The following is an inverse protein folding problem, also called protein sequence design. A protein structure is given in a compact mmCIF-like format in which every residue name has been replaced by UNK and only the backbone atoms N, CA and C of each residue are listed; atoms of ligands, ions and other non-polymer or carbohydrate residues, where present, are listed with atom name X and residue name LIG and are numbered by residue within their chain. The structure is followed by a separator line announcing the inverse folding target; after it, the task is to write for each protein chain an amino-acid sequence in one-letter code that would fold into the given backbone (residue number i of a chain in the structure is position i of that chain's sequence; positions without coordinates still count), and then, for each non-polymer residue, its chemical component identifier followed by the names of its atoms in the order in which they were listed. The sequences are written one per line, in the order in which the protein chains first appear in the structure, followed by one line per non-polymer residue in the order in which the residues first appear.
data_IF_138122676815
#
_entry.id   IF_138122676815
#
_cell.length_a   1.000
_cell.length_b   1.000
_cell.length_c   1.000
_cell.angle_alpha   90.00
_cell.angle_beta   90.00
_cell.angle_gamma   90.00
#
_symmetry.space_group_name_H-M   'P 1'
#
loop_
_entity.id
_entity.type
_entity.pdbx_description
1 polymer ?
#
# COMPACT_ATOMS: atom_id res chain seq x y z
N UNK A 1 0.72 3.74 -16.32
CA UNK A 1 -0.27 4.69 -15.58
C UNK A 1 0.27 4.63 -13.98
N UNK A 2 0.44 6.13 -13.69
CA UNK A 2 0.64 5.61 -12.32
C UNK A 2 -0.39 6.17 -11.33
N UNK A 3 -0.70 5.58 -10.35
CA UNK A 3 -2.07 6.05 -9.41
C UNK A 3 -0.98 6.12 -8.35
N UNK A 4 -0.93 7.08 -7.76
CA UNK A 4 -0.48 7.54 -6.24
C UNK A 4 -1.37 7.45 -5.24
N UNK A 5 -1.45 7.08 -4.28
CA UNK A 5 -1.82 7.34 -3.08
C UNK A 5 -2.29 8.79 -2.85
N UNK A 6 -3.25 9.20 -2.19
CA UNK A 6 -3.87 10.27 -1.52
C UNK A 6 -2.77 11.23 -0.70
N UNK A 7 -3.35 12.02 -0.63
CA UNK A 7 -2.27 13.03 0.31
C UNK A 7 -2.09 12.77 1.55
N UNK A 8 -3.17 12.80 2.17
CA UNK A 8 -3.35 12.03 3.14
C UNK A 8 -2.76 11.01 3.55
N UNK A 9 -2.94 9.69 2.86
CA UNK A 9 -2.69 8.71 3.51
C UNK A 9 -0.56 8.91 3.37
N UNK A 10 -0.32 9.49 2.37
CA UNK A 10 1.15 9.70 2.68
C UNK A 10 1.68 10.25 3.95
N UNK A 11 0.97 11.34 4.10
CA UNK A 11 1.58 12.51 5.23
C UNK A 11 1.24 11.31 6.66
N UNK A 12 -0.11 10.79 6.67
CA UNK A 12 -0.21 9.84 8.11
C UNK A 12 0.60 8.70 8.07
N UNK A 13 1.31 7.78 6.81
CA UNK A 13 2.22 6.98 7.04
C UNK A 13 3.30 7.36 7.55
N UNK A 14 3.64 9.08 6.68
CA UNK A 14 4.67 9.36 6.99
C UNK A 14 4.95 10.12 8.48
N UNK A 15 4.17 10.13 9.20
CA UNK A 15 3.83 10.57 10.75
C UNK A 15 4.36 9.18 11.21
N UNK A 16 3.69 8.28 10.86
CA UNK A 16 3.66 6.80 11.58
C UNK A 16 5.28 6.52 11.42
N UNK A 17 5.93 6.77 10.64
CA UNK A 17 7.55 6.25 10.61
C UNK A 17 8.33 7.84 10.98
N UNK A 18 7.88 8.51 11.15
CA UNK A 18 8.75 9.91 12.08
C UNK A 18 8.35 9.14 13.93
N UNK A 19 7.33 8.98 14.26
CA UNK A 19 7.28 8.24 15.26
C UNK A 19 7.71 7.02 15.52
N UNK A 20 8.11 6.46 15.09
CA UNK A 20 9.09 5.20 15.14
C UNK A 20 10.40 5.71 15.25
N UNK A 21 10.67 6.66 14.73
CA UNK A 21 12.33 7.07 14.53
C UNK A 21 12.41 7.69 15.78
N UNK A 22 11.43 9.02 16.26
CA UNK A 22 11.33 9.38 17.66
C UNK A 22 11.47 8.67 18.33
N UNK A 23 10.52 7.52 19.28
CA UNK A 23 10.21 6.18 20.20
C UNK A 23 11.92 5.78 20.34
N UNK A 24 12.65 5.56 19.24
CA UNK A 24 13.88 4.76 18.86
C UNK A 24 15.09 5.55 19.92
N UNK A 25 14.43 7.26 19.30
CA UNK A 25 16.00 7.98 20.00
C UNK A 25 15.29 8.09 21.21
N UNK A 26 14.18 8.13 21.73
CA UNK A 26 13.59 8.40 23.47
C UNK A 26 14.09 6.87 24.36
N UNK A 27 13.43 5.73 23.66
CA UNK A 27 13.62 4.58 24.31
C UNK A 27 15.11 4.39 24.36
N UNK A 28 16.18 4.28 23.71
CA UNK A 28 17.79 4.14 23.47
C UNK A 28 18.37 4.94 25.19
N UNK A 29 18.14 5.83 25.28
CA UNK A 29 19.07 6.76 26.63
C UNK A 29 17.88 5.82 28.05
N UNK A 30 16.93 5.55 27.60
CA UNK A 30 16.03 5.06 29.21
C UNK A 30 16.21 3.90 29.42
N UNK A 31 17.13 2.80 28.87
CA UNK A 31 17.69 1.73 29.24
C UNK A 31 19.18 2.12 29.25
N UNK A 32 20.08 3.12 29.61
CA UNK A 32 21.34 3.09 29.68
C UNK A 32 21.87 2.60 31.26
N UNK A 33 22.30 1.88 31.89
CA UNK A 33 22.84 1.86 33.05
C UNK A 33 24.02 1.49 33.30
N UNK A 34 25.38 1.31 32.33
CA UNK A 34 26.42 1.96 31.77
C UNK A 34 27.03 1.52 30.62
N UNK A 35 28.19 1.39 30.76
CA UNK A 35 29.17 1.31 29.69
C UNK A 35 29.22 0.20 28.58
N UNK A 36 28.66 -1.08 29.32
CA UNK A 36 28.49 -2.18 28.67
C UNK A 36 26.90 -2.40 27.83
N UNK A 37 25.84 -1.55 27.81
CA UNK A 37 24.90 -0.87 27.14
C UNK A 37 25.07 -0.18 26.07
N UNK A 38 25.75 0.78 25.80
CA UNK A 38 26.49 1.53 25.08
C UNK A 38 25.98 0.99 23.72
N UNK A 39 26.32 -0.55 23.46
CA UNK A 39 25.78 -1.64 21.98
C UNK A 39 24.36 -1.86 21.85
N UNK A 40 23.75 -1.40 23.11
CA UNK A 40 22.26 -2.05 23.37
C UNK A 40 21.28 -0.41 22.62
N UNK A 41 21.38 0.13 23.56
CA UNK A 41 21.85 1.64 23.02
C UNK A 41 21.76 2.08 21.68
N UNK A 42 22.32 1.74 21.24
CA UNK A 42 23.04 2.07 19.56
C UNK A 42 22.42 1.52 18.84
N UNK A 43 22.22 0.15 19.20
CA UNK A 43 21.04 -0.98 18.26
C UNK A 43 19.52 -0.39 18.38
N UNK A 44 19.27 -0.02 19.41
CA UNK A 44 17.70 0.57 19.51
C UNK A 44 17.63 1.83 18.62
N UNK A 45 18.35 3.29 18.88
CA UNK A 45 18.83 3.87 18.36
C UNK A 45 18.21 4.08 16.78
N UNK A 46 19.56 3.49 16.57
CA UNK A 46 19.81 3.34 14.99
C UNK A 46 18.22 2.57 14.42
N UNK A 47 17.99 1.38 15.26
CA UNK A 47 16.80 0.62 15.10
C UNK A 47 15.92 1.57 14.22
N UNK A 48 15.31 2.27 15.20
CA UNK A 48 14.37 3.13 15.28
C UNK A 48 14.33 4.53 14.22
N UNK A 49 15.66 4.82 13.51
CA UNK A 49 16.01 5.83 12.78
C UNK A 49 15.65 4.97 11.19
N UNK A 50 16.21 4.04 11.15
CA UNK A 50 16.54 3.58 10.09
C UNK A 50 15.11 2.73 9.64
N UNK A 51 14.14 2.23 10.53
CA UNK A 51 13.28 1.90 10.53
C UNK A 51 12.10 3.13 10.53
N UNK A 52 12.33 3.89 10.93
CA UNK A 52 11.53 5.27 10.90
C UNK A 52 11.11 5.62 9.14
N UNK A 53 12.93 6.01 9.08
CA UNK A 53 12.84 6.34 7.15
C UNK A 53 12.75 5.22 6.23
N UNK A 54 13.20 3.95 6.71
CA UNK A 54 12.35 3.52 5.97
C UNK A 54 11.02 3.52 5.75
N UNK A 55 10.28 3.28 6.85
CA UNK A 55 8.66 3.97 6.70
C UNK A 55 8.19 4.63 5.98
N UNK A 56 8.99 6.18 6.53
CA UNK A 56 8.68 7.32 5.59
C UNK A 56 9.12 7.29 3.74
N UNK A 57 9.93 6.19 3.47
CA UNK A 57 10.25 6.11 1.89
C UNK A 57 8.81 5.05 1.49
N UNK A 58 8.51 4.14 1.75
CA UNK A 58 7.34 3.32 1.87
C UNK A 58 6.22 4.17 1.85
N UNK A 59 5.73 4.82 2.40
CA UNK A 59 5.03 5.92 2.72
C UNK A 59 4.84 6.83 1.52
N UNK A 60 5.95 7.64 1.16
CA UNK A 60 5.99 8.34 0.00
C UNK A 60 5.59 7.50 -1.23
N UNK A 61 6.56 6.18 -1.27
CA UNK A 61 6.18 5.38 -2.47
C UNK A 61 4.99 4.63 -2.35
N UNK A 62 3.72 4.83 -1.66
CA UNK A 62 2.42 4.03 -2.21
C UNK A 62 1.75 4.89 -2.80
N UNK A 63 0.95 3.42 -3.85
CA UNK A 63 0.25 3.62 -4.88
C UNK A 63 0.22 2.46 -6.13
N UNK A 64 -0.14 2.50 -7.19
CA UNK A 64 -0.42 1.24 -8.03
C UNK A 64 -0.30 1.57 -9.01
N UNK A 65 1.15 1.32 -9.71
CA UNK A 65 1.40 1.42 -10.94
C UNK A 65 0.96 0.45 -12.07
N UNK A 66 0.04 0.80 -13.00
CA UNK A 66 -0.62 0.43 -14.32
C UNK A 66 0.27 0.07 -15.31
N UNK A 67 1.12 -1.02 -15.61
CA UNK A 67 2.18 -1.83 -16.38
C UNK A 67 0.95 -2.44 -17.39
N UNK A 68 1.21 -2.53 -18.61
CA UNK A 68 0.78 -2.86 -19.80
C UNK A 68 0.37 -4.52 -19.68
N UNK A 69 0.27 -5.29 -18.81
CA UNK A 69 0.36 -6.55 -18.38
C UNK A 69 0.10 -6.83 -16.83
N UNK A 70 0.21 -5.86 -16.43
CA UNK A 70 0.31 -6.17 -14.44
C UNK A 70 -0.05 -4.56 -13.77
N UNK A 71 -0.40 -5.03 -12.73
CA UNK A 71 -1.15 -3.80 -11.57
C UNK A 71 0.46 -4.07 -10.24
N UNK A 72 1.96 -2.99 -10.91
CA UNK A 72 2.01 -3.22 -9.19
C UNK A 72 1.97 -2.50 -7.97
N UNK A 73 1.41 -2.77 -6.89
CA UNK A 73 0.86 -2.45 -5.53
C UNK A 73 1.80 -2.18 -5.10
N UNK A 74 2.61 -1.10 -4.93
CA UNK A 74 3.31 -0.53 -3.74
C UNK A 74 2.66 -0.28 -2.53
N UNK A 75 2.85 -1.45 -1.50
CA UNK A 75 1.94 -1.22 -0.31
C UNK A 75 3.17 -1.00 0.75
N UNK A 76 2.72 -0.68 2.10
CA UNK A 76 3.33 0.23 3.09
C UNK A 76 4.73 -0.88 2.84
N UNK A 77 4.24 -1.89 3.95
CA UNK A 77 4.63 -3.40 4.56
C UNK A 77 5.52 -4.00 2.39
N UNK A 78 4.85 -4.18 1.67
CA UNK A 78 5.32 -5.09 0.64
C UNK A 78 4.95 -4.42 -0.84
N UNK A 79 5.70 -4.87 -1.88
CA UNK A 79 5.72 -4.41 -3.10
C UNK A 79 4.83 -5.73 -3.86
N UNK A 80 4.14 -5.49 -4.94
CA UNK A 80 3.45 -7.22 -5.20
C UNK A 80 3.37 -6.50 -6.62
N UNK A 81 3.37 -7.34 -7.63
CA UNK A 81 3.32 -7.28 -9.31
C UNK A 81 2.36 -8.49 -9.31
N UNK A 82 1.17 -7.79 -9.37
CA UNK A 82 -0.03 -8.63 -9.94
C UNK A 82 -0.32 -8.86 -11.16
N UNK A 83 -0.34 -9.73 -12.36
CA UNK A 83 -0.47 -10.11 -13.72
C UNK A 83 -1.98 -9.95 -13.91
N UNK A 84 -2.46 -8.73 -15.06
CA UNK A 84 -3.91 -8.41 -15.29
C UNK A 84 -4.89 -9.46 -15.35
N UNK A 85 -4.25 -10.98 -15.83
CA UNK A 85 -5.31 -12.17 -16.18
C UNK A 85 -5.42 -12.71 -15.04
N UNK A 86 -4.71 -12.79 -13.94
CA UNK A 86 -5.13 -13.28 -12.56
C UNK A 86 -6.09 -12.37 -11.97
N UNK A 87 -6.13 -11.26 -12.56
CA UNK A 87 -6.94 -10.50 -11.45
C UNK A 87 -8.76 -10.94 -11.49
N UNK A 88 -8.93 -11.47 -10.71
CA UNK A 88 -10.84 -12.14 -10.18
C UNK A 88 -11.44 -11.27 -9.59
N UNK A 89 -10.98 -9.89 -8.76
CA UNK A 89 -11.78 -8.82 -8.42
C UNK A 89 -11.17 -7.69 -8.00
N UNK A 90 -11.82 -6.34 -8.72
CA UNK A 90 -10.87 -5.82 -8.27
C UNK A 90 -11.98 -4.61 -7.42
N UNK A 91 -11.79 -4.33 -6.41
CA UNK A 91 -12.32 -3.30 -5.44
C UNK A 91 -12.71 -1.89 -6.07
N UNK A 92 -14.15 -1.60 -6.00
CA UNK A 92 -14.73 -0.46 -6.21
C UNK A 92 -14.83 0.27 -5.41
N UNK A 93 -15.12 1.60 -5.58
CA UNK A 93 -15.67 2.98 -4.74
C UNK A 93 -16.22 2.86 -3.68
N UNK A 94 -16.92 1.32 -2.85
CA UNK A 94 -17.50 1.46 -1.93
C UNK A 94 -17.15 1.10 -0.83
N UNK A 95 -15.88 0.77 -1.67
CA UNK A 95 -14.37 -0.34 -0.58
C UNK A 95 -13.39 0.60 -0.09
N UNK A 96 -14.06 2.19 0.18
CA UNK A 96 -12.87 2.94 0.28
C UNK A 96 -12.77 3.32 1.94
N UNK A 97 -14.28 3.07 2.84
CA UNK A 97 -14.65 2.95 3.84
C UNK A 97 -13.90 1.75 4.88
N UNK A 98 -13.94 0.44 3.97
CA UNK A 98 -12.93 -0.68 4.43
C UNK A 98 -11.56 -0.69 3.79
N UNK A 99 -10.72 -1.85 4.28
CA UNK A 99 -9.69 -2.23 3.79
C UNK A 99 -10.01 -2.66 1.92
N UNK A 100 -9.81 -1.77 1.19
CA UNK A 100 -9.53 -2.14 -0.08
C UNK A 100 -8.82 -3.46 -0.56
N UNK A 101 -9.21 -4.23 -1.26
CA UNK A 101 -8.35 -5.87 -1.49
C UNK A 101 -8.64 -5.66 -2.99
N UNK A 102 -7.50 -6.50 -4.08
CA UNK A 102 -7.91 -6.88 -5.40
C UNK A 102 -8.05 -8.45 -4.82
N UNK A 103 -8.04 -8.82 -5.30
CA UNK A 103 -8.17 -10.81 -5.22
C UNK A 103 -7.79 -11.68 -7.04
N UNK A 104 -7.13 -11.93 -6.79
CA UNK A 104 -5.98 -12.67 -7.81
C UNK A 104 -5.53 -13.71 -7.39
N UNK A 105 -5.62 -14.67 -8.80
CA UNK A 105 -5.05 -16.31 -8.72
C UNK A 105 -3.53 -16.16 -8.76
N UNK A 106 -2.79 -16.82 -8.46
CA UNK A 106 -1.31 -17.10 -8.33
C UNK A 106 -0.77 -18.73 -8.77
N UNK A 107 -0.39 -18.98 -9.75
CA UNK A 107 0.17 -20.32 -9.73
C UNK A 107 0.54 -21.19 -8.72
N UNK A 108 0.70 -20.66 -7.59
CA UNK A 108 0.91 -21.67 -6.26
C UNK A 108 -0.40 -21.41 -5.43
N UNK A 109 -1.52 -20.40 -5.13
CA UNK A 109 -2.49 -20.30 -4.60
C UNK A 109 -3.33 -20.02 -5.32
N UNK A 110 -4.55 -20.52 -5.29
CA UNK A 110 -6.09 -20.32 -6.30
C UNK A 110 -6.46 -18.70 -5.67
N UNK A 111 -6.14 -18.56 -4.54
CA UNK A 111 -7.02 -17.63 -4.26
C UNK A 111 -5.77 -16.61 -3.24
N UNK A 112 -5.51 -15.23 -3.30
CA UNK A 112 -4.80 -13.96 -3.05
C UNK A 112 -5.73 -12.84 -2.57
N UNK A 113 -5.49 -12.76 -1.81
CA UNK A 113 -5.88 -11.06 -1.58
C UNK A 113 -4.67 -10.35 -1.55
N UNK A 114 -4.71 -9.24 -1.95
CA UNK A 114 -3.62 -8.28 -1.88
C UNK A 114 -4.12 -6.96 -1.57
N UNK A 115 -4.42 -6.67 -0.17
CA UNK A 115 -4.73 -5.07 0.32
C UNK A 115 -4.13 -4.01 -0.18
N UNK A 116 -5.07 -2.96 -1.01
CA UNK A 116 -4.72 -1.67 -1.52
C UNK A 116 -4.29 -0.55 -0.33
N UNK A 117 -3.39 -0.37 0.58
CA UNK A 117 -2.97 0.45 1.91
C UNK A 117 -2.88 1.91 0.92
N UNK A 118 -2.55 2.06 0.52
CA UNK A 118 -2.47 3.66 -0.41
C UNK A 118 -3.83 3.53 -0.87
N UNK A 119 -5.00 3.26 -0.55
CA UNK A 119 -6.43 3.90 -0.90
C UNK A 119 -6.95 3.79 0.39
N UNK A 120 -6.39 2.70 1.70
CA UNK A 120 -7.64 2.79 2.90
C UNK A 120 -7.23 4.28 3.83
N UNK A 121 -8.71 4.54 3.67
CA UNK A 121 -9.08 5.51 5.10
C UNK A 121 -10.15 5.35 5.73
N UNK A 122 -9.54 4.92 6.88
CA UNK A 122 -10.82 4.61 7.84
C UNK A 122 -10.43 5.78 9.09
N UNK A 123 -11.23 5.62 9.87
CA UNK A 123 -11.68 7.05 11.30
C UNK A 123 -12.87 8.27 10.88
N UNK A 124 -13.15 8.81 12.06
CA UNK A 124 -13.98 9.87 11.72
C UNK A 124 -13.91 10.56 10.70
N UNK A 125 -12.61 10.80 10.12
CA UNK A 125 -11.83 12.06 9.16
C UNK A 125 -12.48 11.09 7.75
N UNK A 126 -12.72 9.56 7.24
CA UNK A 126 -12.30 9.14 6.51
C UNK A 126 -13.86 9.80 5.87
N UNK A 127 -15.11 10.15 5.35
CA UNK A 127 -15.72 11.09 4.68
C UNK A 127 -15.23 12.52 4.22
N UNK A 128 -14.22 12.97 4.99
CA UNK A 128 -13.84 14.49 4.46
C UNK A 128 -12.45 13.90 3.32
N UNK A 129 -11.67 12.53 3.59
CA UNK A 129 -10.36 12.80 2.95
C UNK A 129 -10.63 11.35 1.94
N UNK A 130 -12.17 10.88 1.60
CA UNK A 130 -12.39 9.28 1.13
C UNK A 130 -12.47 10.12 -1.10
N UNK A 131 -12.97 11.57 -0.80
CA UNK A 131 -12.67 11.68 -2.40
C UNK A 131 -11.59 11.35 -3.02
N UNK A 132 -10.32 11.96 -3.09
CA UNK A 132 -9.20 11.10 -3.53
C UNK A 132 -8.85 9.54 -3.63
N UNK A 133 -8.64 8.93 -2.73
CA UNK A 133 -8.90 7.35 -3.07
C UNK A 133 -9.79 6.89 -3.87
N UNK A 134 -11.29 7.55 -3.63
CA UNK A 134 -12.67 7.03 -4.46
C UNK A 134 -12.07 7.59 -6.21
N UNK A 135 -11.80 8.36 -6.21
CA UNK A 135 -11.00 8.77 -8.24
C UNK A 135 -9.94 7.82 -8.44
N UNK A 136 -9.35 7.38 -7.27
CA UNK A 136 -7.74 6.51 -7.47
C UNK A 136 -8.75 5.28 -8.21
N UNK A 137 -9.48 4.94 -7.07
CA UNK A 137 -10.02 3.46 -7.51
C UNK A 137 -11.33 3.54 -8.70
N UNK A 138 -11.78 4.36 -8.91
CA UNK A 138 -12.22 4.80 -10.33
C UNK A 138 -11.61 4.26 -11.10
N UNK A 139 -10.47 5.23 -11.03
CA UNK A 139 -9.61 5.34 -12.40
C UNK A 139 -8.78 3.95 -12.78
N UNK A 140 -8.47 3.30 -11.67
CA UNK A 140 -7.97 2.05 -11.41
C UNK A 140 -9.47 0.39 -12.40
N UNK A 141 -10.35 0.63 -11.23
CA UNK A 141 -11.62 0.13 -11.84
C UNK A 141 -11.84 0.35 -13.64
N UNK A 142 -12.08 1.40 -13.93
CA UNK A 142 -11.97 1.44 -15.49
C UNK A 142 -10.76 1.25 -15.89
N UNK A 143 -9.54 1.31 -15.56
CA UNK A 143 -8.15 1.07 -16.45
C UNK A 143 -8.36 -0.88 -16.87
N UNK A 144 -8.85 -1.23 -15.39
CA UNK A 144 -9.12 -2.42 -15.33
C UNK A 144 -10.26 -3.61 -16.59
N UNK A 145 -11.57 -2.24 -16.85
CA UNK A 145 -12.27 -3.02 -17.53
C UNK A 145 -11.85 -2.85 -18.81
N UNK A 146 -11.46 -1.71 -19.10
CA UNK A 146 -10.79 -1.50 -21.09
C UNK A 146 -10.38 -2.36 -20.90
N UNK A 147 -8.78 -2.84 -19.84
CA UNK A 147 -7.93 -3.83 -20.57
C UNK A 147 -8.83 -5.55 -20.95
N UNK A 148 -10.08 -5.76 -20.34
CA UNK A 148 -10.96 -6.69 -20.37
C UNK A 148 -11.30 -6.82 -21.55
N UNK A 149 -12.27 -5.72 -22.08
CA UNK A 149 -12.91 -5.58 -23.23
C UNK A 149 -12.11 -5.83 -24.16
N UNK A 150 -10.79 -5.44 -23.93
CA UNK A 150 -10.39 -5.46 -25.50
C UNK A 150 -9.39 -7.01 -25.32
N UNK A 151 -9.65 -7.79 -24.32
CA UNK A 151 -8.97 -9.04 -23.86
C UNK A 151 -10.24 -9.75 -24.86
N UNK A 152 -11.89 -9.63 -24.83
CA UNK A 152 -12.81 -9.95 -25.29
C UNK A 152 -13.45 -10.04 -26.48
N UNK A 153 -12.75 -8.98 -27.35
CA UNK A 153 -12.53 -9.17 -28.68
C UNK A 153 -11.61 -10.36 -29.23
N UNK A 154 -10.70 -11.03 -28.71
CA UNK A 154 -9.90 -11.88 -28.92
C UNK A 154 -11.10 -13.19 -28.89
N UNK A 155 -11.73 -13.40 -27.74
CA UNK A 155 -12.58 -14.77 -28.48
C UNK A 155 -13.98 -15.06 -28.65
N UNK A 156 -14.10 -15.53 -29.36
CA UNK A 156 -15.53 -15.45 -30.40
C UNK A 156 -16.53 -16.47 -28.93
N UNK A 157 -17.49 -15.40 -28.41
CA UNK A 157 -18.23 -15.95 -28.04
C UNK A 157 -19.04 -16.71 -28.94
N UNK A 158 -19.10 -18.26 -28.31
CA UNK A 158 -19.76 -19.24 -28.91
C UNK A 158 -20.99 -19.46 -28.58
N UNK A 159 -21.82 -18.97 -29.36
CA UNK A 159 -23.08 -19.31 -29.16
C UNK A 159 -23.47 -20.92 -28.43
#
# INVERSE_FOLDING_TARGET
MLVPASRFIRYSSTLLGALVAALGIVAGPGGYEGPADIGIVVGIISGGVVGGAVLVVRALSLGVLCEPGAFVVRGLFRNRRIPLDAIRRMPGPESVGTLPWIAWTSPRLPWRATPLTAFWVSGPFAPLVSVEPTRALLRLHRHWMHHRSDGVEGHPVVS
#
